data_IF_431303223638
#
_entry.id   IF_431303223638
#
_cell.length_a   1.000
_cell.length_b   1.000
_cell.length_c   1.000
_cell.angle_alpha   90.00
_cell.angle_beta   90.00
_cell.angle_gamma   90.00
#
_symmetry.space_group_name_H-M   'P 1'
#
loop_
_entity.id
_entity.type
_entity.pdbx_description
1 polymer ?
#
# COMPACT_ATOMS: atom_id res chain seq x y z
N UNK A 1 -16.29 15.26 -3.95
CA UNK A 1 -14.52 15.10 -4.79
C UNK A 1 -14.05 14.05 -3.47
N UNK A 2 -13.87 12.36 -3.98
CA UNK A 2 -13.02 11.63 -2.95
C UNK A 2 -11.80 12.53 -2.32
N UNK A 3 -12.03 12.14 -0.82
CA UNK A 3 -10.04 12.66 0.06
C UNK A 3 -9.37 11.81 -0.86
N UNK A 4 -7.85 12.17 -1.09
CA UNK A 4 -6.81 11.34 -1.83
C UNK A 4 -6.21 10.43 -0.04
N UNK A 5 -5.72 9.75 -0.16
CA UNK A 5 -5.09 8.96 1.17
C UNK A 5 -3.67 8.11 -0.15
N UNK A 6 -2.66 8.43 1.01
CA UNK A 6 -1.64 7.79 0.34
C UNK A 6 -1.37 6.62 1.27
N UNK A 7 -1.39 5.25 0.94
CA UNK A 7 -1.05 3.68 1.60
C UNK A 7 0.15 3.34 1.15
N UNK A 8 0.97 2.99 2.54
CA UNK A 8 2.16 2.31 2.39
C UNK A 8 2.26 1.20 2.03
N UNK A 9 2.71 0.92 0.95
CA UNK A 9 2.72 -0.79 0.75
C UNK A 9 3.92 -1.54 0.78
N UNK A 10 3.93 -2.78 1.58
CA UNK A 10 5.36 -2.92 1.80
C UNK A 10 5.49 -5.14 1.41
N UNK A 11 4.16 -5.17 0.68
CA UNK A 11 4.01 -6.39 0.19
C UNK A 11 3.39 -7.50 0.84
N UNK A 12 3.12 -6.85 2.39
CA UNK A 12 2.66 -7.81 3.27
C UNK A 12 1.30 -7.33 3.67
N UNK A 13 0.75 -8.59 4.41
CA UNK A 13 -0.82 -8.74 4.37
C UNK A 13 -1.48 -7.20 5.47
N UNK A 14 -0.51 -7.25 6.11
CA UNK A 14 -1.22 -5.57 6.97
C UNK A 14 -1.41 -4.52 6.30
N UNK A 15 -0.45 -4.25 5.18
CA UNK A 15 -0.38 -3.22 4.42
C UNK A 15 -1.82 -3.14 2.93
N UNK A 16 -1.90 -4.77 2.98
CA UNK A 16 -2.93 -4.59 2.16
C UNK A 16 -4.13 -4.71 2.29
N UNK A 17 -4.58 -5.14 3.82
CA UNK A 17 -5.48 -4.82 4.35
C UNK A 17 -5.73 -3.18 4.60
N UNK A 18 -4.95 -2.73 4.77
CA UNK A 18 -5.05 -0.92 5.35
C UNK A 18 -5.60 -0.26 3.81
N UNK A 19 -4.60 -0.87 2.46
CA UNK A 19 -5.42 -0.91 1.29
C UNK A 19 -6.84 -1.22 1.21
N UNK A 20 -7.01 -2.19 1.32
CA UNK A 20 -8.77 -2.55 0.98
C UNK A 20 -9.75 -1.80 1.50
N UNK A 21 -9.30 -1.91 3.28
CA UNK A 21 -10.16 -0.78 3.94
C UNK A 21 -10.08 0.62 3.24
N UNK A 22 -9.01 1.16 2.91
CA UNK A 22 -8.99 2.57 2.49
C UNK A 22 -10.02 2.73 0.96
N UNK A 23 -10.09 1.70 0.37
CA UNK A 23 -10.61 1.76 -0.78
C UNK A 23 -12.07 1.70 -0.79
N UNK A 24 -12.55 0.72 0.56
CA UNK A 24 -14.04 0.46 0.89
C UNK A 24 -14.64 0.97 1.38
N UNK A 25 -13.99 2.70 2.15
CA UNK A 25 -14.14 3.97 2.60
C UNK A 25 -14.52 4.98 2.16
N UNK A 26 -13.86 4.77 0.45
CA UNK A 26 -14.46 5.70 -0.48
C UNK A 26 -13.45 6.40 -1.17
N UNK A 27 -12.17 6.33 -0.56
CA UNK A 27 -10.76 7.52 -0.63
C UNK A 27 -10.40 7.06 -2.47
N UNK A 28 -9.94 8.20 -2.80
CA UNK A 28 -8.83 7.72 -3.70
C UNK A 28 -7.67 7.58 -3.32
N UNK A 29 -6.79 6.42 -3.90
CA UNK A 29 -5.84 5.61 -3.35
C UNK A 29 -4.79 6.08 -3.99
N UNK A 30 -3.55 6.04 -3.61
CA UNK A 30 -1.96 6.22 -3.92
C UNK A 30 -1.29 5.69 -3.40
N UNK A 31 -0.82 4.32 -3.54
CA UNK A 31 0.05 3.06 -2.90
C UNK A 31 1.31 3.55 -3.20
N UNK A 32 1.85 3.67 -2.00
CA UNK A 32 3.43 3.80 -2.05
C UNK A 32 4.50 2.96 -1.64
N UNK A 33 5.44 2.51 -2.08
CA UNK A 33 6.24 1.35 -1.26
C UNK A 33 7.82 2.01 -1.37
N UNK A 34 8.62 2.29 -0.55
CA UNK A 34 10.05 2.07 -0.90
C UNK A 34 11.41 1.44 -0.77
N UNK A 35 11.64 1.55 -1.55
CA UNK A 35 13.20 0.56 -1.63
C UNK A 35 14.00 1.07 -1.08
N UNK A 36 14.29 0.70 -0.36
CA UNK A 36 15.48 0.93 0.84
C UNK A 36 16.52 -0.61 1.17
N UNK A 37 16.62 -1.45 -0.14
CA UNK A 37 17.29 -2.61 0.17
C UNK A 37 17.03 -3.35 0.66
N UNK A 38 15.22 -4.10 0.94
CA UNK A 38 14.96 -4.64 1.28
C UNK A 38 15.83 -6.15 1.17
N UNK A 39 15.91 -6.94 2.30
CA UNK A 39 16.65 -8.21 2.15
C UNK A 39 15.73 -9.54 0.76
N UNK A 40 14.69 -9.34 1.03
CA UNK A 40 13.51 -10.13 -0.04
C UNK A 40 13.18 -8.89 -1.50
N UNK A 41 13.48 -9.79 -2.14
CA UNK A 41 12.62 -8.34 -3.19
C UNK A 41 11.64 -8.71 -3.42
N UNK A 42 10.97 -10.29 -2.87
CA UNK A 42 9.64 -10.35 -3.20
C UNK A 42 8.83 -9.34 -2.55
N UNK A 43 9.04 -9.20 -1.22
CA UNK A 43 8.40 -7.72 -0.68
C UNK A 43 8.18 -6.71 -1.45
N UNK A 44 9.08 -6.53 -2.27
CA UNK A 44 8.94 -5.01 -3.31
C UNK A 44 7.76 -5.27 -4.68
N UNK A 45 7.87 -6.81 -5.39
CA UNK A 45 7.33 -7.46 -6.38
C UNK A 45 5.71 -7.50 -5.88
N UNK A 46 5.15 -7.65 -4.55
CA UNK A 46 3.89 -7.96 -3.99
C UNK A 46 3.65 -6.68 -3.59
N UNK A 47 4.19 -5.58 -3.64
CA UNK A 47 3.70 -3.74 -3.02
C UNK A 47 3.18 -3.55 -4.23
#
# INVERSE_FOLDING_TARGET
MAQTAVVLLSGGMDSATALAMTIKEGFGVIGLTFDYGQRHRKEIEAA
#
